data_IF_008917111895
#
_entry.id   IF_008917111895
#
_cell.length_a   1.000
_cell.length_b   1.000
_cell.length_c   1.000
_cell.angle_alpha   90.00
_cell.angle_beta   90.00
_cell.angle_gamma   90.00
#
_symmetry.space_group_name_H-M   'P 1'
#
loop_
_entity.id
_entity.type
_entity.pdbx_description
1 polymer ?
#
# COMPACT_ATOMS: atom_id res chain seq x y z
N UNK A 1 -30.78 17.07 5.04
CA UNK A 1 -29.28 16.84 5.89
C UNK A 1 -28.14 16.38 4.48
N UNK A 2 -27.19 17.23 4.54
CA UNK A 2 -26.23 16.75 3.40
C UNK A 2 -25.37 15.52 3.79
N UNK A 3 -25.64 14.40 2.96
CA UNK A 3 -25.05 13.31 2.29
C UNK A 3 -23.25 12.98 2.97
N UNK A 4 -22.62 12.68 3.73
CA UNK A 4 -21.51 12.53 4.00
C UNK A 4 -21.13 10.85 3.91
N UNK A 5 -19.61 10.62 3.57
CA UNK A 5 -19.34 9.66 3.77
C UNK A 5 -19.30 8.87 5.08
N UNK A 6 -19.44 7.63 4.75
CA UNK A 6 -19.05 6.89 6.03
C UNK A 6 -18.38 6.70 6.95
N UNK A 7 -17.97 7.00 8.19
CA UNK A 7 -17.06 6.89 9.16
C UNK A 7 -16.12 5.91 9.20
N UNK A 8 -14.76 6.72 8.76
CA UNK A 8 -13.42 5.95 8.81
C UNK A 8 -13.27 5.45 7.16
N UNK A 9 -13.98 5.90 6.34
CA UNK A 9 -14.02 5.43 4.51
C UNK A 9 -13.54 7.56 4.46
N UNK A 10 -12.47 7.43 3.30
CA UNK A 10 -12.22 8.76 2.70
C UNK A 10 -12.21 9.19 1.61
N UNK A 11 -12.80 9.88 0.78
CA UNK A 11 -12.41 10.05 -0.92
C UNK A 11 -11.09 10.65 -1.20
N UNK A 12 -10.42 10.13 -1.98
CA UNK A 12 -8.99 9.94 -2.48
C UNK A 12 -9.54 11.33 -3.65
N UNK A 13 -8.79 12.41 -3.33
CA UNK A 13 -9.08 13.55 -3.94
C UNK A 13 -7.83 14.00 -5.45
N UNK A 14 -8.25 14.63 -6.24
CA UNK A 14 -7.62 15.33 -7.66
C UNK A 14 -6.58 16.23 -6.56
N UNK A 15 -5.42 16.01 -7.06
CA UNK A 15 -3.72 16.30 -6.01
C UNK A 15 -3.37 15.78 -5.25
N UNK A 16 -3.97 14.56 -4.59
CA UNK A 16 -4.02 13.23 -3.61
C UNK A 16 -3.94 12.37 -4.31
N UNK A 17 -4.60 12.32 -5.57
CA UNK A 17 -4.37 10.73 -6.72
C UNK A 17 -3.20 10.21 -6.99
N UNK A 18 -2.35 11.77 -7.68
CA UNK A 18 -1.41 11.82 -8.53
C UNK A 18 -0.32 10.88 -7.42
N UNK A 19 -0.39 11.68 -6.24
CA UNK A 19 1.06 11.07 -5.19
C UNK A 19 0.69 9.55 -5.18
N UNK A 20 -0.76 9.03 -4.57
CA UNK A 20 -1.11 7.79 -4.48
C UNK A 20 -0.77 6.94 -6.24
N UNK A 21 -0.74 7.55 -7.78
CA UNK A 21 -0.47 6.43 -8.59
C UNK A 21 0.95 6.52 -8.72
N UNK A 22 2.10 8.33 -8.17
CA UNK A 22 3.39 7.42 -8.15
C UNK A 22 3.69 6.40 -7.00
N UNK A 23 3.66 6.31 -5.87
CA UNK A 23 3.72 5.42 -4.93
C UNK A 23 3.27 4.00 -5.66
N UNK A 24 2.24 4.00 -5.72
CA UNK A 24 1.68 2.51 -6.80
C UNK A 24 2.88 2.48 -8.28
N UNK A 25 3.47 3.58 -8.58
CA UNK A 25 4.15 3.18 -9.87
C UNK A 25 4.99 2.61 -9.46
N UNK A 26 5.86 3.44 -8.79
CA UNK A 26 7.17 3.02 -8.29
C UNK A 26 7.21 1.49 -7.41
N UNK A 27 6.36 1.57 -6.63
CA UNK A 27 6.33 -0.58 -6.24
C UNK A 27 5.94 -1.44 -7.46
N UNK A 28 5.46 -1.09 -8.31
CA UNK A 28 5.33 -2.07 -9.59
C UNK A 28 6.72 -2.10 -10.02
N UNK A 29 7.49 -0.64 -10.35
CA UNK A 29 8.89 -1.06 -11.03
C UNK A 29 9.67 -2.04 -9.71
N UNK A 30 9.65 -1.72 -8.72
CA UNK A 30 10.53 -2.36 -8.00
C UNK A 30 9.92 -3.89 -8.28
N UNK A 31 8.97 -3.97 -8.29
CA UNK A 31 8.15 -5.23 -8.05
C UNK A 31 8.61 -6.26 -9.44
N UNK A 32 8.55 -5.42 -11.04
CA UNK A 32 9.37 -5.80 -11.78
C UNK A 32 10.73 -6.23 -11.55
N UNK A 33 11.43 -5.72 -11.10
CA UNK A 33 13.02 -5.62 -10.87
C UNK A 33 13.42 -6.78 -9.76
N UNK A 34 12.31 -7.63 -9.06
CA UNK A 34 12.19 -8.58 -8.58
C UNK A 34 11.73 -10.10 -9.25
N UNK A 35 11.15 -9.93 -10.26
CA UNK A 35 10.29 -10.57 -10.88
C UNK A 35 8.84 -11.40 -10.57
N UNK A 36 8.64 -9.87 -9.56
CA UNK A 36 6.88 -9.97 -9.21
C UNK A 36 5.61 -10.59 -10.46
N UNK A 37 4.41 -10.53 -9.96
CA UNK A 37 3.82 -10.67 -11.35
C UNK A 37 2.40 -10.52 -10.26
N UNK A 38 1.57 -9.58 -10.95
CA UNK A 38 0.10 -9.39 -10.42
C UNK A 38 -0.61 -9.80 -10.37
N UNK A 39 -1.41 -10.08 -9.43
CA UNK A 39 -2.58 -10.72 -9.37
C UNK A 39 -3.84 -9.98 -8.52
N UNK A 40 -4.92 -9.88 -8.96
CA UNK A 40 -5.91 -8.94 -8.58
C UNK A 40 -7.07 -10.46 -8.49
N UNK A 41 -7.21 -10.12 -7.17
CA UNK A 41 -8.61 -11.22 -6.20
C UNK A 41 -9.63 -10.23 -5.81
N UNK A 42 -10.60 -10.87 -6.01
CA UNK A 42 -11.87 -9.92 -5.49
C UNK A 42 -11.74 -9.73 -4.09
N UNK A 43 -12.53 -8.68 -3.75
CA UNK A 43 -12.68 -7.95 -2.51
C UNK A 43 -13.72 -8.22 -1.48
N UNK A 44 -14.41 -9.06 -2.38
CA UNK A 44 -15.83 -9.80 -1.16
C UNK A 44 -15.25 -11.46 -1.54
N UNK A 45 -15.12 -11.79 -0.26
CA UNK A 45 -15.15 -13.57 -0.40
C UNK A 45 -15.58 -14.10 0.57
N UNK A 46 -15.95 -15.36 0.47
CA UNK A 46 -16.50 -15.79 1.99
C UNK A 46 -16.15 -15.89 3.11
N UNK A 47 -16.47 -15.66 4.05
CA UNK A 47 -16.24 -15.32 5.15
C UNK A 47 -15.07 -16.40 6.01
N UNK A 48 -15.16 -18.02 5.28
CA UNK A 48 -14.65 -19.10 5.91
C UNK A 48 -13.16 -18.66 5.74
N UNK A 49 -13.28 -17.89 4.45
CA UNK A 49 -11.62 -17.98 3.56
C UNK A 49 -10.55 -17.33 5.28
N UNK A 50 -11.31 -16.05 5.53
CA UNK A 50 -10.89 -15.27 6.27
C UNK A 50 -10.13 -15.94 7.84
N UNK A 51 -11.41 -16.49 8.27
CA UNK A 51 -11.77 -17.42 9.60
C UNK A 51 -10.54 -18.30 9.37
N UNK A 52 -10.64 -19.07 8.31
CA UNK A 52 -9.50 -20.30 8.80
C UNK A 52 -8.15 -19.69 8.59
N UNK A 53 -8.19 -18.53 7.13
CA UNK A 53 -6.81 -18.05 7.18
C UNK A 53 -6.06 -17.88 8.26
N UNK A 54 -6.76 -16.16 8.82
CA UNK A 54 -6.10 -15.37 10.11
C UNK A 54 -6.28 -15.68 11.30
N UNK A 55 -7.22 -17.07 11.47
CA UNK A 55 -7.46 -17.65 12.91
C UNK A 55 -8.79 -17.44 13.56
N UNK A 56 -9.50 -18.17 14.09
CA UNK A 56 -10.92 -17.57 14.31
C UNK A 56 -10.90 -16.47 15.71
N UNK A 57 -9.77 -16.77 16.66
CA UNK A 57 -9.23 -16.31 17.97
C UNK A 57 -8.61 -14.77 17.91
N UNK A 58 -8.53 -14.22 16.45
CA UNK A 58 -7.96 -12.99 16.33
C UNK A 58 -8.71 -11.73 16.19
N UNK A 59 -8.23 -10.54 16.83
CA UNK A 59 -8.70 -9.33 16.62
C UNK A 59 -10.01 -9.15 15.55
N UNK A 60 -9.12 -9.47 14.14
CA UNK A 60 -9.39 -9.04 13.39
C UNK A 60 -10.42 -9.89 12.56
N UNK A 61 -10.92 -11.38 13.13
CA UNK A 61 -12.11 -12.67 12.94
C UNK A 61 -13.33 -11.83 13.87
N UNK A 62 -12.88 -12.27 14.93
CA UNK A 62 -13.70 -12.12 15.92
C UNK A 62 -14.35 -10.27 15.82
N UNK A 63 -13.68 -9.57 15.55
CA UNK A 63 -14.39 -7.81 15.53
C UNK A 63 -14.51 -6.78 14.92
N UNK A 64 -13.23 -7.26 13.51
CA UNK A 64 -13.28 -6.52 12.94
C UNK A 64 -13.20 -6.60 11.05
N UNK A 65 -13.91 -7.46 11.16
CA UNK A 65 -14.41 -8.02 9.91
C UNK A 65 -16.21 -7.10 9.36
N UNK A 66 -15.85 -6.57 8.32
CA UNK A 66 -17.12 -6.16 7.86
C UNK A 66 -17.78 -7.57 7.12
N UNK A 67 -18.75 -8.05 7.85
CA UNK A 67 -19.56 -9.28 7.39
C UNK A 67 -20.83 -9.10 6.77
N UNK A 68 -21.48 -10.01 6.05
CA UNK A 68 -22.66 -9.91 5.74
C UNK A 68 -23.36 -11.42 5.10
N UNK A 69 -24.47 -11.41 5.29
CA UNK A 69 -25.84 -12.46 4.54
C UNK A 69 -26.11 -12.23 3.22
N UNK A 70 -25.49 -13.10 2.12
CA UNK A 70 -26.50 -12.45 0.60
C UNK A 70 -27.62 -13.49 0.70
N UNK A 71 -28.25 -13.27 -0.64
CA UNK A 71 -29.54 -13.73 -0.67
C UNK A 71 -29.73 -15.34 -0.38
N UNK A 72 -28.78 -15.54 -0.95
CA UNK A 72 -28.31 -17.25 -0.51
C UNK A 72 -28.31 -17.87 0.61
N UNK A 73 -27.97 -16.97 1.52
CA UNK A 73 -27.80 -17.36 2.75
C UNK A 73 -26.26 -17.60 2.99
N UNK A 74 -25.52 -17.17 2.15
CA UNK A 74 -23.88 -17.47 2.11
C UNK A 74 -23.27 -15.92 3.20
N UNK A 75 -22.56 -16.80 4.10
CA UNK A 75 -21.75 -15.35 4.65
C UNK A 75 -20.60 -15.29 3.84
N UNK A 76 -20.54 -13.74 3.63
CA UNK A 76 -19.62 -13.45 2.69
C UNK A 76 -18.85 -11.51 3.92
N UNK A 77 -17.66 -11.63 3.37
CA UNK A 77 -17.08 -10.31 4.31
C UNK A 77 -15.83 -10.04 3.46
N UNK A 78 -16.11 -8.71 3.53
CA UNK A 78 -15.30 -7.65 2.77
C UNK A 78 -13.76 -8.07 3.13
N UNK A 79 -12.74 -8.16 2.02
CA UNK A 79 -11.73 -8.21 2.49
C UNK A 79 -10.41 -7.71 3.67
N UNK A 80 -10.11 -7.95 5.20
CA UNK A 80 -9.42 -7.45 5.85
C UNK A 80 -7.96 -7.52 5.35
N UNK A 81 -7.36 -8.39 4.88
CA UNK A 81 -5.95 -8.47 3.82
C UNK A 81 -6.02 -8.72 3.28
N UNK A 82 -4.98 -8.91 2.42
CA UNK A 82 -4.67 -9.55 0.73
C UNK A 82 -4.53 -11.18 0.55
N UNK A 83 -3.37 -11.45 1.84
CA UNK A 83 -3.31 -13.07 1.43
C UNK A 83 -4.00 -13.89 1.93
N UNK A 84 -5.18 -14.41 2.35
CA UNK A 84 -5.86 -15.06 2.20
C UNK A 84 -6.75 -15.26 1.22
N UNK A 85 -7.35 -13.98 0.44
CA UNK A 85 -8.05 -14.59 -0.65
C UNK A 85 -6.47 -14.92 -1.90
N UNK A 86 -5.35 -14.14 -1.69
CA UNK A 86 -4.69 -14.85 -2.56
C UNK A 86 -4.53 -16.07 -2.74
N UNK A 87 -4.60 -16.59 -1.31
CA UNK A 87 -3.96 -18.32 -1.46
C UNK A 87 -5.52 -18.90 -2.15
N UNK A 88 -6.45 -18.72 -1.80
CA UNK A 88 -7.61 -19.26 -2.34
C UNK A 88 -7.67 -19.29 -3.78
N UNK A 89 -7.38 -18.34 -4.67
CA UNK A 89 -6.49 -18.02 -5.65
C UNK A 89 -6.10 -18.76 -6.30
N UNK A 90 -4.59 -19.08 -5.71
CA UNK A 90 -3.57 -19.92 -5.89
C UNK A 90 -3.81 -21.30 -6.24
N UNK A 91 -4.64 -21.69 -4.86
CA UNK A 91 -5.30 -23.16 -4.27
C UNK A 91 -6.22 -23.48 -5.64
N UNK A 92 -7.44 -22.60 -5.67
CA UNK A 92 -8.58 -22.91 -6.93
C UNK A 92 -8.09 -22.61 -8.53
N UNK A 93 -6.94 -22.02 -8.73
CA UNK A 93 -6.64 -21.97 -9.97
C UNK A 93 -5.42 -22.68 -10.56
N UNK A 94 -5.10 -24.00 -9.51
CA UNK A 94 -3.78 -24.94 -9.38
C UNK A 94 -2.60 -23.88 -9.31
N UNK A 95 -2.04 -22.32 -9.96
CA UNK A 95 -1.05 -21.46 -9.74
C UNK A 95 0.22 -23.03 -9.32
N UNK A 96 0.41 -23.15 -8.53
CA UNK A 96 1.37 -24.19 -7.91
C UNK A 96 1.67 -25.12 -8.47
N UNK A 97 0.97 -25.92 -9.41
CA UNK A 97 0.75 -26.35 -10.45
C UNK A 97 2.00 -25.94 -12.24
N UNK A 98 1.98 -24.42 -12.27
CA UNK A 98 2.45 -23.68 -13.28
C UNK A 98 4.06 -23.64 -13.35
N UNK A 99 4.24 -23.36 -11.46
CA UNK A 99 5.53 -22.78 -11.12
C UNK A 99 6.05 -23.56 -10.12
N UNK A 100 6.99 -23.97 -9.43
CA UNK A 100 7.70 -24.34 -8.39
C UNK A 100 7.58 -23.24 -7.17
N UNK A 101 7.90 -22.04 -7.80
CA UNK A 101 8.00 -21.17 -6.88
C UNK A 101 7.26 -19.81 -7.72
N UNK A 102 6.36 -19.53 -7.05
CA UNK A 102 5.31 -18.65 -7.37
C UNK A 102 5.88 -16.83 -7.12
N UNK A 103 5.96 -16.12 -7.10
CA UNK A 103 6.05 -14.50 -7.33
C UNK A 103 4.89 -13.35 -7.30
N UNK A 104 3.99 -13.14 -6.23
CA UNK A 104 2.85 -12.83 -6.25
C UNK A 104 2.78 -11.42 -6.15
N UNK A 105 2.29 -10.36 -6.38
CA UNK A 105 2.21 -9.28 -5.90
C UNK A 105 0.31 -8.67 -6.06
N UNK A 106 -0.23 -7.63 -5.04
CA UNK A 106 -1.16 -6.99 -5.10
C UNK A 106 -1.17 -5.86 -4.71
N UNK A 107 -2.60 -4.86 -4.87
CA UNK A 107 -2.66 -3.53 -4.50
C UNK A 107 -4.09 -3.96 -4.37
N UNK A 108 -4.28 -2.83 -3.24
CA UNK A 108 -5.82 -2.23 -3.29
C UNK A 108 -6.56 -2.06 -2.06
N UNK A 109 -7.62 -1.79 -2.04
CA UNK A 109 -8.59 -1.60 -0.62
C UNK A 109 -8.92 -2.62 0.52
N UNK A 110 -8.26 -2.39 1.62
CA UNK A 110 -8.91 -3.76 2.81
C UNK A 110 -9.96 -2.98 3.64
N UNK A 111 -10.65 -3.59 4.73
CA UNK A 111 -11.67 -3.15 5.09
C UNK A 111 -11.42 -3.95 6.72
N UNK A 112 -11.40 -2.97 7.97
CA UNK A 112 -11.82 -3.45 9.11
C UNK A 112 -12.32 -2.27 9.89
N UNK A 113 -13.38 -2.48 10.70
CA UNK A 113 -14.49 -2.63 11.32
C UNK A 113 -13.39 -2.02 12.80
N UNK A 114 -12.44 -0.77 12.17
CA UNK A 114 -11.43 -0.64 13.58
C UNK A 114 -12.20 1.19 14.38
N UNK A 115 -11.44 1.27 15.13
CA UNK A 115 -11.63 3.15 15.77
C UNK A 115 -10.59 3.71 14.62
N UNK A 116 -11.37 4.82 13.79
CA UNK A 116 -10.69 5.92 13.06
C UNK A 116 -9.88 6.68 13.84
N UNK A 117 -8.44 6.19 13.45
CA UNK A 117 -7.93 7.45 13.25
C UNK A 117 -6.62 7.96 12.56
N UNK A 118 -5.57 8.54 12.57
CA UNK A 118 -4.37 9.33 11.50
C UNK A 118 -3.95 7.68 11.39
N UNK A 119 -3.64 7.54 10.19
CA UNK A 119 -2.87 7.04 9.33
C UNK A 119 -3.73 4.99 9.73
N UNK A 120 -4.95 5.13 10.21
CA UNK A 120 -5.90 3.71 10.57
C UNK A 120 -7.23 4.58 10.29
N UNK A 121 -7.74 3.65 8.59
CA UNK A 121 -9.19 4.08 8.68
C UNK A 121 -9.54 2.50 8.28
N UNK A 122 -11.09 2.49 7.84
CA UNK A 122 -11.82 1.41 8.32
C UNK A 122 -12.12 0.63 6.50
N UNK A 123 -11.77 1.92 5.58
CA UNK A 123 -11.41 1.27 4.36
C UNK A 123 -10.08 2.03 4.24
N UNK A 124 -8.91 1.09 3.62
CA UNK A 124 -7.74 1.54 3.38
C UNK A 124 -6.34 0.35 2.83
N UNK A 125 -5.64 1.11 2.22
CA UNK A 125 -5.07 0.19 0.70
C UNK A 125 -3.78 -0.16 1.43
N UNK A 126 -3.47 -1.24 0.93
CA UNK A 126 -2.28 -1.96 0.88
C UNK A 126 -1.61 -2.49 -0.80
N UNK A 127 0.04 -2.48 -0.13
CA UNK A 127 0.55 -3.43 -1.25
C UNK A 127 1.05 -4.29 -0.65
N UNK A 128 1.06 -5.17 -1.68
CA UNK A 128 1.51 -7.04 -0.73
C UNK A 128 2.09 -7.56 -2.02
N UNK A 129 3.37 -7.96 -1.03
CA UNK A 129 3.84 -9.42 -2.04
C UNK A 129 3.97 -10.40 -1.12
N UNK A 130 4.00 -11.70 -2.19
CA UNK A 130 3.74 -12.73 -1.42
C UNK A 130 4.66 -13.91 -2.84
N UNK A 131 5.64 -14.70 -1.78
CA UNK A 131 6.54 -15.77 -2.40
C UNK A 131 6.33 -17.00 -2.33
N UNK A 132 5.90 -17.91 -2.83
CA UNK A 132 5.20 -19.30 -2.75
C UNK A 132 6.03 -20.53 -3.22
N UNK A 133 6.11 -21.33 -2.34
CA UNK A 133 6.70 -22.77 -2.55
C UNK A 133 8.90 -23.18 -2.62
N UNK A 134 8.75 -21.86 -1.43
CA UNK A 134 10.30 -21.89 -1.27
C UNK A 134 10.39 -22.22 0.66
N UNK A 135 10.94 -22.93 0.87
CA UNK A 135 11.54 -22.83 2.41
C UNK A 135 12.65 -22.31 2.59
N UNK A 136 13.31 -21.48 1.74
CA UNK A 136 14.70 -21.03 1.59
C UNK A 136 14.71 -19.58 2.42
N UNK A 137 15.16 -19.56 3.23
CA UNK A 137 15.69 -17.80 3.71
C UNK A 137 16.15 -17.00 3.14
N UNK A 138 16.51 -17.20 2.20
CA UNK A 138 17.07 -16.29 1.15
C UNK A 138 15.45 -15.46 0.61
N UNK A 139 14.33 -15.94 0.75
CA UNK A 139 13.46 -15.96 -0.03
C UNK A 139 12.93 -14.89 1.24
N UNK A 140 12.59 -15.18 2.45
CA UNK A 140 12.57 -14.42 3.67
C UNK A 140 13.15 -12.68 3.56
N UNK A 141 14.58 -13.01 3.34
CA UNK A 141 15.29 -11.57 2.86
C UNK A 141 15.11 -10.74 2.01
N UNK A 142 14.59 -11.92 0.82
CA UNK A 142 14.26 -11.11 -0.36
C UNK A 142 12.92 -9.95 -0.12
N UNK A 143 11.57 -10.72 0.65
CA UNK A 143 10.89 -9.62 0.83
C UNK A 143 10.94 -9.09 2.09
N UNK A 144 11.67 -9.12 3.12
CA UNK A 144 12.09 -7.73 3.25
C UNK A 144 12.76 -6.83 2.61
N UNK A 145 14.03 -7.37 2.08
CA UNK A 145 14.81 -6.22 1.06
C UNK A 145 13.93 -5.92 0.33
N UNK A 146 12.84 -6.46 -0.31
CA UNK A 146 11.68 -5.63 -1.62
C UNK A 146 10.94 -4.61 -0.82
N UNK A 147 10.82 -5.01 0.32
CA UNK A 147 10.10 -3.79 1.04
C UNK A 147 10.60 -2.77 1.65
N UNK A 148 11.79 -3.10 1.89
CA UNK A 148 12.93 -1.84 2.36
C UNK A 148 12.96 -0.81 1.07
N UNK A 149 13.33 -1.24 -0.33
CA UNK A 149 13.37 -0.62 -1.42
C UNK A 149 12.71 0.39 -1.76
N UNK A 150 11.66 -0.71 -1.98
CA UNK A 150 10.04 0.67 -2.41
C UNK A 150 10.24 1.71 -1.03
N UNK A 151 10.27 1.56 0.19
CA UNK A 151 10.47 3.33 1.08
C UNK A 151 11.53 4.04 0.96
N UNK A 152 12.88 3.35 0.36
CA UNK A 152 13.99 3.88 0.54
C UNK A 152 13.73 4.53 -1.09
N UNK A 153 13.52 3.91 -1.99
CA UNK A 153 13.09 4.69 -3.36
C UNK A 153 11.85 5.75 -3.43
N UNK A 154 11.11 5.73 -2.38
CA UNK A 154 10.19 6.85 -2.28
C UNK A 154 10.94 7.68 -1.22
N UNK A 155 12.14 8.10 -1.10
CA UNK A 155 12.97 8.52 -0.31
C UNK A 155 12.70 8.73 1.26
N UNK A 156 11.92 7.96 1.77
CA UNK A 156 11.29 7.90 3.35
C UNK A 156 12.77 7.41 4.27
N UNK A 157 12.92 8.46 5.26
CA UNK A 157 14.00 8.00 5.82
C UNK A 157 13.69 7.99 7.45
N UNK A 158 14.79 7.46 8.35
CA UNK A 158 14.40 7.40 10.02
C UNK A 158 13.79 6.08 9.92
N UNK A 159 13.82 4.93 9.25
CA UNK A 159 13.10 4.03 9.15
C UNK A 159 13.66 3.01 10.38
N UNK A 160 13.59 2.09 10.57
CA UNK A 160 13.64 1.15 11.47
C UNK A 160 13.47 -0.17 11.21
N UNK A 161 14.03 -1.51 10.28
CA UNK A 161 13.34 -2.73 10.51
C UNK A 161 13.55 -3.27 11.71
N UNK A 162 12.40 -4.14 12.59
CA UNK A 162 12.49 -4.60 13.75
C UNK A 162 12.15 -6.68 13.09
N UNK A 163 12.80 -7.57 12.76
CA UNK A 163 12.81 -8.89 13.35
C UNK A 163 12.51 -9.87 14.09
N UNK A 164 12.00 -10.48 14.18
CA UNK A 164 12.45 -11.90 14.62
C UNK A 164 12.15 -13.25 14.21
N UNK A 165 12.18 -14.18 14.81
CA UNK A 165 11.44 -15.24 14.51
C UNK A 165 10.33 -16.48 15.79
N UNK A 166 9.29 -16.79 15.30
CA UNK A 166 8.31 -16.88 16.03
C UNK A 166 8.40 -18.53 15.81
N UNK A 167 9.32 -18.91 15.64
CA UNK A 167 9.20 -20.67 15.80
C UNK A 167 8.68 -20.98 15.13
N UNK A 168 9.03 -22.82 14.96
CA UNK A 168 7.68 -23.62 13.93
C UNK A 168 6.65 -24.52 15.09
N UNK A 169 6.14 -25.14 14.40
CA UNK A 169 5.01 -25.94 15.30
C UNK A 169 5.98 -27.12 16.36
N UNK A 170 7.39 -27.19 16.11
CA UNK A 170 8.15 -27.86 17.06
C UNK A 170 8.70 -26.80 18.40
N UNK A 171 8.70 -25.48 18.18
CA UNK A 171 9.31 -24.89 19.02
C UNK A 171 8.26 -24.14 20.03
N UNK A 172 6.73 -24.07 19.41
CA UNK A 172 6.23 -23.40 19.79
C UNK A 172 5.47 -23.84 21.35
N UNK A 173 5.15 -24.75 21.15
CA UNK A 173 4.05 -25.52 22.48
C UNK A 173 5.13 -25.12 23.99
N UNK A 174 6.66 -25.48 23.94
CA UNK A 174 6.93 -25.58 25.11
C UNK A 174 7.16 -23.82 25.74
N UNK A 175 7.35 -23.12 24.53
CA UNK A 175 7.28 -21.74 24.59
C UNK A 175 5.59 -21.02 25.32
N UNK A 176 4.71 -21.80 24.60
CA UNK A 176 3.24 -21.22 25.37
C UNK A 176 3.01 -21.79 26.40
N UNK A 177 3.38 -22.66 26.88
CA UNK A 177 3.43 -23.62 28.11
C UNK A 177 3.81 -22.58 29.13
N UNK A 178 5.07 -22.41 29.02
CA UNK A 178 6.32 -21.36 29.90
C UNK A 178 5.34 -19.98 29.90
N UNK A 179 5.19 -19.66 28.68
CA UNK A 179 4.65 -18.22 28.95
C UNK A 179 3.33 -18.18 29.11
N UNK A 180 2.42 -19.47 29.13
CA UNK A 180 1.21 -19.53 30.03
C UNK A 180 0.96 -19.42 31.68
N UNK A 181 1.92 -20.04 32.26
CA UNK A 181 2.52 -20.35 33.31
C UNK A 181 2.49 -18.89 33.74
N UNK A 182 3.92 -18.20 33.30
CA UNK A 182 4.49 -17.11 33.72
C UNK A 182 2.98 -16.09 33.84
N UNK A 183 2.02 -15.60 32.86
CA UNK A 183 0.99 -15.04 32.82
C UNK A 183 0.00 -15.15 33.62
N UNK A 184 -0.21 -16.49 34.30
CA UNK A 184 -1.03 -16.99 35.35
C UNK A 184 -0.68 -16.31 36.51
N UNK A 185 0.82 -16.26 36.89
CA UNK A 185 1.12 -15.62 37.89
C UNK A 185 1.08 -14.14 38.15
N UNK A 186 1.16 -13.67 37.10
CA UNK A 186 0.67 -12.02 36.43
C UNK A 186 -0.56 -11.57 36.35
N UNK A 187 -1.27 -12.57 36.18
CA UNK A 187 -2.51 -12.16 36.14
C UNK A 187 -3.01 -10.40 36.78
N UNK A 188 -3.02 -11.00 38.10
CA UNK A 188 -3.41 -9.85 38.67
C UNK A 188 -3.16 -8.33 38.16
N UNK A 189 -2.01 -8.08 37.62
CA UNK A 189 -1.60 -6.88 36.66
C UNK A 189 -2.04 -6.59 35.51
N UNK A 190 -2.54 -7.62 34.69
CA UNK A 190 -2.47 -7.70 33.31
C UNK A 190 -4.23 -7.18 33.47
N UNK A 191 -4.67 -6.21 31.83
CA UNK A 191 -5.59 -5.63 31.86
C UNK A 191 -6.64 -6.68 31.35
N UNK A 192 -8.22 -6.53 31.20
CA UNK A 192 -8.92 -7.77 30.79
C UNK A 192 -9.01 -8.39 29.32
N UNK A 193 -8.69 -7.82 28.27
CA UNK A 193 -8.25 -8.27 26.90
C UNK A 193 -6.69 -9.71 27.28
N UNK A 194 -5.97 -8.57 28.12
CA UNK A 194 -4.86 -9.34 27.97
C UNK A 194 -4.76 -10.92 29.23
N UNK A 195 -5.63 -10.92 29.95
CA UNK A 195 -6.07 -11.83 31.14
C UNK A 195 -7.26 -13.01 29.30
N UNK A 196 -7.55 -12.71 29.06
CA UNK A 196 -8.38 -13.61 28.34
C UNK A 196 -7.55 -13.94 27.10
N UNK A 197 -6.86 -13.35 26.38
CA UNK A 197 -5.24 -13.65 25.66
C UNK A 197 -4.55 -14.81 26.32
N UNK A 198 -4.11 -14.82 27.72
CA UNK A 198 -2.95 -15.23 28.40
C UNK A 198 -3.64 -16.80 27.81
N UNK A 199 -4.82 -17.34 27.87
CA UNK A 199 -5.39 -18.45 28.06
C UNK A 199 -5.85 -18.95 26.36
N UNK A 200 -6.39 -18.03 25.21
CA UNK A 200 -6.23 -18.35 24.05
C UNK A 200 -5.06 -18.28 23.09
N UNK A 201 -4.73 -17.41 22.92
CA UNK A 201 -3.55 -17.13 22.48
C UNK A 201 -1.88 -15.68 23.34
N UNK A 202 -1.49 -16.69 23.78
CA UNK A 202 -0.45 -15.84 24.77
C UNK A 202 0.68 -14.73 23.96
N UNK A 203 1.09 -15.38 22.93
CA UNK A 203 1.41 -14.73 22.14
C UNK A 203 1.24 -13.15 22.28
N UNK A 204 -0.38 -12.86 21.91
CA UNK A 204 -0.66 -11.34 21.55
C UNK A 204 -0.71 -10.72 22.72
N UNK A 205 -0.54 -11.24 24.28
CA UNK A 205 0.05 -10.12 25.04
C UNK A 205 1.04 -9.39 25.45
N UNK A 206 2.32 -9.44 23.91
CA UNK A 206 3.24 -9.11 23.67
C UNK A 206 2.56 -7.86 22.76
N UNK A 207 1.75 -7.83 22.40
CA UNK A 207 1.00 -6.42 21.43
C UNK A 207 0.32 -5.54 22.44
N UNK A 208 0.22 -5.86 23.57
CA UNK A 208 -0.72 -5.15 24.68
C UNK A 208 -0.21 -3.65 24.33
N UNK A 209 -0.83 -2.27 24.20
CA UNK A 209 -0.41 -1.43 24.27
C UNK A 209 -0.86 -0.83 26.15
N UNK A 210 -1.47 -1.55 26.78
CA UNK A 210 -1.62 -0.72 28.10
C UNK A 210 -0.26 -0.72 28.85
N UNK A 211 0.78 -0.12 29.86
CA UNK A 211 1.94 0.36 30.49
C UNK A 211 2.20 -0.87 31.15
N UNK A 212 1.35 -1.31 32.19
CA UNK A 212 1.27 -2.02 33.16
C UNK A 212 1.54 -3.58 32.48
N UNK A 213 0.81 -3.80 31.50
CA UNK A 213 0.81 -5.25 30.65
C UNK A 213 2.55 -5.40 29.78
N UNK A 214 2.98 -4.35 29.56
CA UNK A 214 4.28 -4.07 28.88
C UNK A 214 5.25 -3.94 29.99
N UNK A 215 5.20 -3.55 31.19
CA UNK A 215 6.02 -3.57 32.16
C UNK A 215 6.20 -5.14 32.58
N UNK A 216 5.06 -6.00 32.83
CA UNK A 216 4.81 -7.30 32.91
C UNK A 216 5.85 -8.03 31.96
N UNK A 217 5.45 -7.72 30.67
CA UNK A 217 5.75 -8.41 29.02
C UNK A 217 7.62 -8.08 29.30
N UNK A 218 8.03 -7.51 29.71
CA UNK A 218 9.39 -7.22 29.76
C UNK A 218 9.90 -8.40 30.30
N UNK A 219 9.90 -9.08 31.38
CA UNK A 219 9.98 -10.69 31.87
C UNK A 219 9.17 -11.80 31.35
N UNK A 220 8.72 -11.68 30.54
CA UNK A 220 8.15 -13.04 30.15
C UNK A 220 9.43 -13.84 29.26
N UNK A 221 9.15 -15.31 29.24
CA UNK A 221 9.75 -15.74 28.59
C UNK A 221 9.73 -15.52 26.81
N UNK A 222 11.18 -15.81 26.29
CA UNK A 222 10.89 -15.07 25.23
C UNK A 222 10.92 -16.33 23.86
N UNK A 223 10.60 -15.97 23.06
CA UNK A 223 10.52 -17.49 21.69
C UNK A 223 11.98 -17.59 21.37
N UNK A 224 12.98 -16.70 21.56
CA UNK A 224 14.11 -16.87 21.30
C UNK A 224 15.05 -18.15 21.75
N UNK A 225 14.60 -18.50 22.93
CA UNK A 225 14.98 -19.30 24.21
C UNK A 225 14.48 -20.94 23.55
N UNK A 226 13.71 -20.79 22.69
CA UNK A 226 12.89 -22.50 22.63
C UNK A 226 13.18 -22.52 20.87
N UNK A 227 13.89 -21.87 20.19
CA UNK A 227 14.05 -22.12 19.35
C UNK A 227 15.09 -23.49 18.65
N UNK A 228 14.00 -24.05 18.08
CA UNK A 228 15.00 -25.51 17.39
C UNK A 228 16.22 -25.29 16.83
N UNK A 229 17.37 -25.66 16.75
CA UNK A 229 18.48 -25.92 15.68
C UNK A 229 17.97 -25.17 14.05
N UNK A 230 17.15 -26.07 12.69
CA UNK A 230 16.59 -25.32 12.54
C UNK A 230 15.87 -24.07 12.20
N UNK A 231 15.02 -23.57 13.52
CA UNK A 231 14.67 -22.02 13.30
C UNK A 231 15.81 -20.83 13.81
N UNK A 232 16.57 -21.83 14.58
CA UNK A 232 17.78 -20.79 14.69
C UNK A 232 18.96 -20.39 13.45
N UNK A 233 19.04 -21.30 12.89
CA UNK A 233 19.51 -21.46 11.46
C UNK A 233 19.06 -20.74 10.62
N UNK A 234 17.84 -21.03 10.69
CA UNK A 234 17.06 -20.51 9.42
C UNK A 234 17.30 -18.67 9.60
N UNK A 235 16.89 -18.28 11.03
CA UNK A 235 17.12 -16.92 11.06
C UNK A 235 18.26 -16.37 11.01
N UNK A 236 19.42 -17.00 11.20
CA UNK A 236 20.20 -17.20 11.19
C UNK A 236 20.94 -16.34 9.83
N UNK A 237 20.74 -17.29 8.33
CA UNK A 237 20.98 -17.37 7.72
C UNK A 237 20.51 -15.75 7.02
N UNK A 238 19.11 -15.86 6.85
CA UNK A 238 18.14 -14.09 6.98
C UNK A 238 18.85 -13.63 7.34
N UNK A 239 19.27 -12.89 8.30
CA UNK A 239 19.91 -12.09 9.06
C UNK A 239 21.37 -11.99 8.01
N UNK A 240 22.30 -12.85 7.70
CA UNK A 240 23.52 -13.11 6.82
C UNK A 240 23.29 -12.06 5.47
N UNK A 241 21.97 -12.74 5.01
CA UNK A 241 21.62 -11.76 3.93
C UNK A 241 21.16 -10.66 3.69
N UNK A 242 20.23 -10.00 4.50
CA UNK A 242 20.09 -8.46 5.00
C UNK A 242 21.32 -8.04 5.26
N UNK A 243 22.47 -8.24 5.98
CA UNK A 243 23.66 -7.88 5.98
C UNK A 243 24.17 -7.45 4.51
N UNK A 244 24.07 -8.76 3.74
CA UNK A 244 25.01 -8.98 2.58
C UNK A 244 24.52 -7.82 1.36
N UNK A 245 23.32 -7.53 1.44
CA UNK A 245 22.79 -6.23 0.59
C UNK A 245 22.02 -5.03 1.41
N UNK A 246 22.94 -4.55 2.51
CA UNK A 246 23.53 -3.64 3.63
C UNK A 246 21.73 -2.62 4.47
N UNK A 247 21.03 -3.63 4.19
CA UNK A 247 19.43 -3.91 4.65
C UNK A 247 19.84 -3.76 6.70
N UNK A 248 20.12 -2.39 6.87
CA UNK A 248 20.27 -2.29 8.36
C UNK A 248 18.76 -2.82 8.85
N UNK A 249 19.03 -3.61 10.50
CA UNK A 249 18.05 -4.18 10.83
C UNK A 249 18.01 -4.28 12.50
N UNK A 250 17.52 -4.54 13.24
CA UNK A 250 17.37 -4.98 14.66
C UNK A 250 16.39 -5.84 14.96
N UNK A 251 17.19 -7.14 16.15
CA UNK A 251 16.95 -8.00 16.43
C UNK A 251 15.62 -8.26 17.76
N UNK A 252 14.47 -7.86 17.56
CA UNK A 252 13.36 -7.65 18.42
C UNK A 252 12.81 -8.89 18.65
N UNK A 253 13.55 -9.59 19.80
CA UNK A 253 12.99 -10.60 20.23
C UNK A 253 11.47 -10.59 20.85
N UNK A 254 10.56 -9.73 21.12
CA UNK A 254 9.19 -10.12 21.97
C UNK A 254 8.21 -8.86 20.49
N UNK A 255 8.67 -9.04 19.44
CA UNK A 255 8.02 -8.86 18.04
C UNK A 255 6.93 -10.04 18.11
N UNK A 256 5.97 -9.66 18.09
CA UNK A 256 4.89 -10.32 17.05
C UNK A 256 4.07 -9.84 16.45
N UNK A 257 2.95 -10.85 15.75
CA UNK A 257 1.96 -10.28 14.39
C UNK A 257 0.92 -10.49 14.87
N UNK A 258 0.11 -9.58 14.18
CA UNK A 258 -1.86 -9.46 14.51
C UNK A 258 -2.45 -10.87 13.93
N UNK A 259 -2.09 -11.48 13.06
CA UNK A 259 -2.41 -12.53 12.57
C UNK A 259 -1.59 -13.94 13.15
N UNK A 260 -2.32 -15.04 12.94
CA UNK A 260 -2.01 -16.17 13.74
C UNK A 260 -1.26 -17.31 12.87
N UNK A 261 -0.94 -17.37 11.76
CA UNK A 261 -0.36 -17.69 10.64
C UNK A 261 1.09 -17.73 10.63
N UNK A 262 1.18 -16.32 11.11
CA UNK A 262 2.95 -16.55 11.40
C UNK A 262 3.98 -17.82 11.90
N UNK A 263 4.87 -17.92 11.03
CA UNK A 263 6.11 -18.74 11.91
C UNK A 263 7.04 -18.27 11.50
N UNK A 264 8.42 -18.74 12.48
CA UNK A 264 9.76 -18.37 11.93
C UNK A 264 9.87 -17.07 11.42
N UNK A 265 10.35 -16.31 10.63
CA UNK A 265 10.59 -15.29 10.45
C UNK A 265 9.62 -13.99 10.26
N UNK A 266 9.78 -13.06 10.72
CA UNK A 266 8.22 -12.09 11.36
C UNK A 266 9.03 -10.69 11.51
N UNK A 267 8.86 -9.44 10.67
CA UNK A 267 8.98 -8.42 10.68
C UNK A 267 8.47 -7.14 10.25
N UNK A 268 9.09 -6.13 11.12
CA UNK A 268 8.31 -4.92 10.73
C UNK A 268 9.19 -3.82 10.30
N UNK A 269 8.92 -2.54 9.67
CA UNK A 269 9.43 -1.63 9.03
C UNK A 269 8.70 -0.05 9.96
N UNK A 270 9.19 0.22 10.84
CA UNK A 270 8.66 1.26 11.45
C UNK A 270 9.66 2.74 11.44
N UNK A 271 8.42 3.73 11.40
CA UNK A 271 8.97 5.17 11.37
C UNK A 271 8.26 6.06 12.85
N UNK A 272 9.21 6.43 13.49
CA UNK A 272 8.90 7.57 14.63
C UNK A 272 7.86 8.47 14.61
N UNK A 273 7.98 8.58 13.01
CA UNK A 273 7.29 10.34 12.92
C UNK A 273 5.45 9.64 12.83
N UNK A 274 5.66 8.37 12.79
CA UNK A 274 3.88 7.54 12.75
C UNK A 274 3.22 7.58 14.17
N UNK A 275 4.28 8.01 15.08
CA UNK A 275 3.71 8.11 16.93
C UNK A 275 3.22 6.59 16.94
N UNK A 276 1.76 6.46 17.58
CA UNK A 276 1.29 5.40 17.64
C UNK A 276 1.64 3.95 17.08
N UNK A 277 0.86 4.51 16.02
CA UNK A 277 0.80 3.40 14.42
C UNK A 277 2.13 3.91 14.04
N UNK A 278 2.84 3.61 14.35
CA UNK A 278 5.12 3.58 13.44
C UNK A 278 5.06 2.41 12.61
N UNK A 279 4.21 0.96 12.69
CA UNK A 279 4.62 0.31 11.21
C UNK A 279 3.96 0.72 9.88
N UNK A 280 5.22 1.29 9.20
CA UNK A 280 4.57 1.30 7.50
C UNK A 280 4.65 0.12 6.91
N UNK A 281 5.64 -1.20 6.71
CA UNK A 281 5.47 -2.07 6.43
C UNK A 281 5.60 -3.24 7.22
N UNK A 282 5.27 -4.98 7.05
CA UNK A 282 5.20 -5.82 7.96
C UNK A 282 4.75 -6.78 7.35
N UNK A 283 5.41 -8.24 7.88
CA UNK A 283 5.82 -9.08 7.25
C UNK A 283 5.92 -10.66 7.79
N UNK A 284 6.26 -11.43 6.90
CA UNK A 284 6.68 -12.67 7.20
C UNK A 284 6.42 -14.09 6.84
N UNK A 285 6.76 -15.37 7.12
CA UNK A 285 6.63 -16.54 6.85
C UNK A 285 5.63 -17.18 7.19
N UNK A 286 4.76 -17.73 6.55
CA UNK A 286 3.38 -18.72 6.82
C UNK A 286 3.12 -20.05 6.44
N UNK A 287 4.04 -20.74 6.49
CA UNK A 287 3.91 -21.95 6.29
C UNK A 287 2.56 -22.95 7.10
N UNK A 288 1.93 -23.45 5.94
CA UNK A 288 0.72 -24.30 6.68
C UNK A 288 -0.49 -23.56 6.12
N UNK A 289 -0.24 -22.27 5.51
CA UNK A 289 -1.84 -21.30 5.48
C UNK A 289 -2.00 -21.85 4.46
N UNK A 290 -1.78 -22.43 2.78
CA UNK A 290 -2.14 -23.26 2.00
C UNK A 290 -2.87 -24.08 2.30
N UNK A 291 -2.19 -25.04 3.31
CA UNK A 291 -2.51 -26.25 3.44
C UNK A 291 -3.89 -25.99 4.68
N UNK A 292 -4.01 -24.96 5.56
CA UNK A 292 -5.23 -24.77 5.95
C UNK A 292 -6.25 -24.38 5.70
N UNK A 293 -6.22 -23.41 4.05
CA UNK A 293 -7.16 -23.28 2.68
C UNK A 293 -7.58 -24.27 1.76
N UNK A 294 -7.18 -25.81 2.35
CA UNK A 294 -7.81 -27.13 1.53
C UNK A 294 -6.81 -26.97 0.63
N UNK A 295 -5.60 -26.10 0.71
CA UNK A 295 -4.38 -26.59 -0.29
C UNK A 295 -3.41 -27.80 -0.24
N UNK A 296 -1.98 -27.96 -1.42
CA UNK A 296 -1.15 -28.58 -0.76
C UNK A 296 -0.49 -28.09 0.41
N UNK A 297 0.38 -28.51 0.84
CA UNK A 297 1.16 -27.87 1.87
C UNK A 297 2.89 -27.40 0.97
N UNK A 298 2.51 -25.62 1.10
CA UNK A 298 3.12 -24.75 -0.29
C UNK A 298 3.20 -23.58 1.32
N UNK A 299 4.98 -23.91 1.16
CA UNK A 299 5.78 -22.92 2.21
C UNK A 299 5.21 -21.41 1.61
N UNK A 300 5.18 -20.76 2.40
CA UNK A 300 5.20 -18.70 1.92
C UNK A 300 5.65 -17.84 2.92
N UNK A 301 5.94 -16.82 2.17
CA UNK A 301 6.33 -15.50 3.26
C UNK A 301 6.05 -14.40 2.40
N UNK A 302 5.47 -13.58 2.94
CA UNK A 302 4.82 -12.41 2.29
C UNK A 302 5.06 -10.74 3.02
N UNK A 303 4.59 -9.82 2.79
CA UNK A 303 5.03 -8.20 3.11
C UNK A 303 3.27 -7.84 3.12
N UNK A 304 2.90 -6.68 3.65
CA UNK A 304 2.15 -5.95 3.55
C UNK A 304 2.84 -4.31 3.64
N UNK A 305 2.46 -3.42 3.30
CA UNK A 305 2.88 -1.85 2.98
C UNK A 305 1.42 -1.03 3.06
N UNK A 306 1.12 -0.17 4.24
CA UNK A 306 0.03 0.89 4.71
C UNK A 306 0.33 1.74 3.75
N UNK A 307 -0.13 2.02 2.09
CA UNK A 307 -0.74 3.24 1.56
C UNK A 307 -0.26 4.61 2.40
N UNK A 308 -2.15 4.39 3.56
CA UNK A 308 -2.05 5.60 3.91
C UNK A 308 -1.36 6.12 4.98
N UNK A 309 -0.31 5.23 4.92
CA UNK A 309 1.05 5.24 6.24
C UNK A 309 2.13 6.11 5.38
N UNK A 310 2.13 5.52 4.41
CA UNK A 310 3.15 6.42 3.22
C UNK A 310 2.85 7.37 3.15
N UNK A 311 1.70 7.50 2.69
CA UNK A 311 1.17 9.23 2.37
C UNK A 311 1.07 10.14 3.68
N UNK A 312 1.51 9.28 4.93
CA UNK A 312 1.33 10.62 5.85
C UNK A 312 3.37 10.87 6.17
N UNK A 313 3.76 10.02 5.27
CA UNK A 313 5.58 10.18 5.40
C UNK A 313 6.15 10.96 4.64
N UNK A 314 5.39 11.09 3.12
CA UNK A 314 5.80 11.82 1.91
C UNK A 314 5.51 12.80 2.25
N UNK A 315 6.50 13.65 2.19
CA UNK A 315 5.96 15.09 1.75
C UNK A 315 5.44 15.50 0.56
N UNK A 316 4.01 16.52 0.71
CA UNK A 316 3.31 16.27 -0.44
C UNK A 316 3.90 17.80 -0.98
N UNK A 317 4.54 17.33 -1.95
CA UNK A 317 5.40 18.10 -3.06
C UNK A 317 4.51 19.02 -3.79
N UNK A 318 4.91 20.50 -4.27
CA UNK A 318 3.54 20.81 -5.13
C UNK A 318 3.32 20.28 -6.34
N UNK A 319 2.04 20.33 -6.05
CA UNK A 319 1.29 19.29 -7.44
C UNK A 319 1.96 19.85 -8.88
N UNK A 320 2.58 18.95 -9.85
CA UNK A 320 2.89 18.96 -10.53
C UNK A 320 1.98 19.79 -11.73
N UNK A 321 2.06 20.75 -12.84
CA UNK A 321 0.85 21.62 -13.08
C UNK A 321 -0.10 20.91 -13.91
N UNK A 322 -1.23 20.87 -13.52
CA UNK A 322 -2.46 19.64 -14.08
C UNK A 322 -2.67 19.79 -15.52
N UNK A 323 -2.18 20.98 -16.12
CA UNK A 323 -2.50 21.12 -17.53
C UNK A 323 -1.18 21.73 -18.43
N UNK A 324 -0.41 21.42 -19.35
CA UNK A 324 0.19 22.01 -20.34
C UNK A 324 -0.23 23.01 -21.05
N UNK A 325 -1.21 23.03 -21.56
CA UNK A 325 -2.02 24.42 -22.06
C UNK A 325 -3.30 24.28 -22.13
N UNK A 326 -3.49 25.46 -22.08
CA UNK A 326 -5.02 26.13 -21.63
C UNK A 326 -5.46 26.77 -23.06
N UNK A 327 -6.14 26.16 -24.39
CA UNK A 327 -6.54 27.06 -25.60
C UNK A 327 -7.86 27.95 -25.01
N UNK A 328 -7.43 29.08 -25.02
CA UNK A 328 -8.40 30.46 -24.99
C UNK A 328 -9.17 30.54 -26.17
N UNK A 329 -9.89 30.18 -26.79
CA UNK A 329 -10.90 30.24 -27.82
C UNK A 329 -11.99 30.94 -27.61
N UNK A 330 -11.80 32.53 -28.66
CA UNK A 330 -12.90 33.45 -28.06
C UNK A 330 -14.07 33.49 -29.64
N UNK A 331 -15.49 32.88 -30.03
CA UNK A 331 -15.90 33.02 -30.92
C UNK A 331 -16.06 31.58 -31.48
N UNK A 332 -17.04 31.57 -32.11
CA UNK A 332 -17.58 30.21 -32.74
C UNK A 332 -16.50 29.85 -34.07
N UNK A 333 -15.91 30.77 -34.50
CA UNK A 333 -15.05 30.40 -35.73
C UNK A 333 -13.56 29.75 -34.76
N UNK A 334 -13.29 30.28 -33.99
CA UNK A 334 -11.65 30.10 -33.08
C UNK A 334 -11.74 28.65 -32.29
N UNK A 335 -13.63 28.85 -31.83
CA UNK A 335 -13.44 27.26 -31.18
C UNK A 335 -13.83 26.33 -31.48
N UNK A 336 -14.06 26.54 -33.32
CA UNK A 336 -14.06 25.42 -34.23
C UNK A 336 -12.76 24.95 -34.46
N UNK A 337 -12.09 25.87 -35.17
CA UNK A 337 -10.74 26.15 -35.82
C UNK A 337 -9.50 25.07 -35.17
N UNK A 338 -9.65 25.10 -33.55
CA UNK A 338 -8.60 24.89 -32.36
C UNK A 338 -9.19 22.96 -31.93
N UNK A 339 -9.82 23.01 -32.29
CA UNK A 339 -10.37 21.35 -32.42
C UNK A 339 -8.99 20.25 -32.98
N UNK A 340 -8.91 20.66 -34.12
CA UNK A 340 -8.08 19.75 -34.76
C UNK A 340 -6.70 20.11 -34.42
N UNK A 341 -6.24 20.89 -33.60
CA UNK A 341 -4.80 20.98 -33.16
C UNK A 341 -4.92 20.28 -31.36
N UNK A 342 -5.94 20.94 -30.81
CA UNK A 342 -5.78 20.09 -29.60
C UNK A 342 -5.95 18.41 -29.23
N UNK A 343 -6.83 18.09 -30.37
CA UNK A 343 -6.77 16.66 -30.99
C UNK A 343 -5.53 15.95 -31.32
N UNK A 344 -4.79 16.78 -32.13
CA UNK A 344 -3.18 16.25 -32.41
C UNK A 344 -2.52 16.61 -31.46
N UNK A 345 -2.22 17.84 -30.39
CA UNK A 345 -1.22 17.60 -29.51
C UNK A 345 -1.71 17.02 -28.42
N UNK A 346 -3.38 16.17 -27.65
CA UNK A 346 -3.50 15.50 -26.93
C UNK A 346 -2.78 13.39 -27.33
N UNK A 347 -3.14 13.25 -28.62
CA UNK A 347 -2.50 12.23 -28.97
C UNK A 347 -0.79 12.01 -29.05
N UNK A 348 -0.26 13.47 -28.92
CA UNK A 348 1.30 13.18 -28.66
C UNK A 348 1.42 13.26 -26.66
N UNK A 349 0.41 12.84 -25.89
CA UNK A 349 0.62 13.20 -24.73
C UNK A 349 0.44 14.56 -24.00
N UNK A 350 -0.05 15.51 -24.59
CA UNK A 350 -0.06 16.87 -24.04
C UNK A 350 -1.55 16.97 -23.34
N UNK A 351 -1.34 17.65 -22.14
CA UNK A 351 -2.70 17.88 -21.38
C UNK A 351 -3.26 19.15 -22.05
N UNK A 352 -3.63 18.89 -22.63
CA UNK A 352 -4.42 20.42 -23.29
C UNK A 352 -5.91 20.68 -22.75
N UNK A 353 -6.52 21.75 -22.05
CA UNK A 353 -8.31 22.14 -21.84
C UNK A 353 -8.09 23.32 -22.51
N UNK A 354 -9.54 23.28 -22.27
CA UNK A 354 -10.31 24.71 -23.14
C UNK A 354 -11.86 24.99 -22.58
N UNK A 355 -11.82 26.01 -22.69
CA UNK A 355 -13.35 26.53 -22.06
C UNK A 355 -14.24 25.55 -22.73
N UNK A 356 -15.48 25.39 -21.86
CA UNK A 356 -16.91 24.51 -23.21
C UNK A 356 -17.75 25.39 -23.13
N UNK A 357 -17.44 26.67 -22.31
CA UNK A 357 -18.39 27.96 -22.70
C UNK A 357 -17.78 29.09 -23.54
N UNK A 358 -18.65 29.97 -24.10
CA UNK A 358 -17.94 30.98 -24.92
C UNK A 358 -18.10 32.28 -24.04
N UNK A 359 -16.77 32.00 -23.17
CA UNK A 359 -16.59 33.17 -22.03
C UNK A 359 -15.24 34.07 -22.96
N UNK A 360 -15.40 35.67 -22.65
CA UNK A 360 -14.38 36.86 -22.61
C UNK A 360 -12.68 36.07 -22.41
N UNK A 361 -11.96 36.43 -23.04
CA UNK A 361 -10.48 36.18 -22.69
C UNK A 361 -10.21 36.52 -21.24
N UNK A 362 -10.40 37.17 -20.31
CA UNK A 362 -10.42 37.83 -18.75
C UNK A 362 -10.93 36.12 -18.07
N UNK A 363 -12.15 35.90 -18.34
CA UNK A 363 -12.12 34.61 -17.70
C UNK A 363 -11.96 33.21 -17.87
N UNK A 364 -11.99 32.74 -19.76
CA UNK A 364 -10.58 32.27 -19.82
C UNK A 364 -9.41 32.01 -19.32
N UNK A 365 -8.93 32.96 -19.19
CA UNK A 365 -6.83 33.82 -18.15
C UNK A 365 -7.45 32.47 -17.18
N UNK A 366 -8.35 33.11 -16.27
CA UNK A 366 -8.90 32.98 -14.76
C UNK A 366 -9.54 31.18 -14.96
N UNK A 367 -9.74 30.41 -15.79
CA UNK A 367 -9.80 29.10 -16.06
C UNK A 367 -8.56 28.47 -16.38
N UNK A 368 -7.68 28.94 -17.06
CA UNK A 368 -6.46 28.66 -17.07
C UNK A 368 -5.59 28.43 -15.50
N UNK A 369 -5.53 29.87 -15.05
CA UNK A 369 -4.61 29.65 -14.14
C UNK A 369 -5.12 28.71 -12.60
N UNK A 370 -6.83 28.15 -12.63
CA UNK A 370 -7.15 27.56 -12.14
C UNK A 370 -6.50 26.07 -12.40
N UNK A 371 -6.29 26.26 -13.70
CA UNK A 371 -6.42 24.37 -14.14
C UNK A 371 -4.71 24.77 -14.22
N UNK A 372 -4.51 25.51 -13.33
CA UNK A 372 -2.61 25.50 -13.49
C UNK A 372 -1.88 24.82 -14.42
N UNK A 373 -2.23 25.92 -15.83
CA UNK A 373 -2.14 25.74 -17.03
C UNK A 373 -0.47 26.19 -17.17
N UNK A 374 0.42 25.59 -18.03
CA UNK A 374 1.89 26.55 -18.40
C UNK A 374 1.47 27.31 -18.80
N UNK A 375 1.42 27.37 -20.26
CA UNK A 375 1.05 28.02 -21.61
C UNK A 375 -0.15 28.20 -20.92
N UNK A 376 -0.95 29.43 -21.73
CA UNK A 376 -2.63 29.60 -22.58
C UNK A 376 -2.03 29.93 -24.18
N UNK A 377 -2.84 29.61 -25.09
CA UNK A 377 -2.81 29.36 -26.39
C UNK A 377 -4.20 30.41 -26.48
N UNK A 378 -4.11 31.90 -26.92
CA UNK A 378 -4.84 32.73 -27.08
C UNK A 378 -5.71 32.60 -28.76
N UNK A 379 -6.24 32.40 -28.91
CA UNK A 379 -7.35 32.42 -30.71
C UNK A 379 -8.49 33.19 -30.58
N UNK A 380 -8.46 34.24 -31.21
CA UNK A 380 -9.53 35.06 -31.13
C UNK A 380 -9.94 35.41 -33.10
N UNK A 381 -10.71 35.89 -33.38
CA UNK A 381 -10.98 36.20 -34.77
C UNK A 381 -10.28 37.36 -35.46
N UNK A 382 -9.43 37.87 -34.97
CA UNK A 382 -8.57 38.73 -34.82
C UNK A 382 -7.15 38.04 -35.44
N UNK A 383 -6.83 37.06 -34.47
CA UNK A 383 -5.84 36.53 -34.39
C UNK A 383 -5.44 35.32 -35.83
N UNK A 384 -7.09 34.76 -36.22
CA UNK A 384 -7.15 34.09 -36.87
C UNK A 384 -6.95 35.08 -38.36
N UNK A 385 -7.81 36.14 -38.60
CA UNK A 385 -7.48 36.68 -39.88
C UNK A 385 -6.21 37.37 -40.03
N UNK A 386 -5.24 37.51 -38.96
CA UNK A 386 -4.02 37.86 -39.41
C UNK A 386 -2.84 36.95 -39.25
N UNK A 387 -3.09 35.30 -39.27
CA UNK A 387 -1.96 34.14 -39.12
C UNK A 387 -1.64 34.13 -38.04
N UNK A 388 -1.50 35.15 -36.54
CA UNK A 388 -0.77 35.13 -35.95
C UNK A 388 -1.83 34.78 -34.05
N UNK A 389 -1.34 33.76 -33.56
CA UNK A 389 -1.48 33.64 -32.48
C UNK A 389 -1.20 34.11 -30.97
N UNK A 390 -1.50 34.21 -30.22
CA UNK A 390 -0.72 34.75 -28.58
C UNK A 390 -0.73 33.30 -28.23
N UNK A 391 0.88 32.65 -27.77
CA UNK A 391 1.37 32.19 -26.46
C UNK A 391 1.59 33.11 -25.37
N UNK A 392 0.72 32.32 -24.59
CA UNK A 392 1.60 33.45 -22.67
C UNK A 392 1.64 31.92 -22.21
N UNK A 393 3.02 32.78 -21.70
CA UNK A 393 3.27 32.13 -20.08
C UNK A 393 3.06 32.36 -19.14
N UNK A 394 2.09 31.25 -18.28
CA UNK A 394 1.47 31.56 -16.65
C UNK A 394 2.48 31.73 -15.79
N UNK A 395 3.69 31.41 -15.87
CA UNK A 395 4.57 31.70 -14.53
C UNK A 395 5.37 33.16 -14.71
N UNK A 396 5.77 33.59 -16.02
CA UNK A 396 6.54 34.84 -16.06
C UNK A 396 5.41 36.15 -16.58
N UNK A 397 4.07 35.47 -16.97
CA UNK A 397 3.05 36.19 -17.46
C UNK A 397 3.51 37.03 -19.02
N UNK A 398 4.61 36.51 -19.45
CA UNK A 398 5.28 36.75 -20.81
C UNK A 398 4.45 36.69 -21.75
N UNK A 399 4.16 37.09 -23.08
CA UNK A 399 3.43 36.96 -24.16
C UNK A 399 4.46 37.02 -25.92
N UNK A 400 4.15 36.12 -26.48
CA UNK A 400 4.71 36.39 -27.76
C UNK A 400 4.12 35.65 -29.14
N UNK A 401 4.07 36.37 -30.21
CA UNK A 401 3.59 35.77 -30.96
C UNK A 401 4.25 34.47 -32.04
N UNK A 402 3.11 33.54 -32.21
CA UNK A 402 3.23 32.26 -33.14
C UNK A 402 2.76 31.96 -34.30
N UNK A 403 3.25 31.16 -34.99
CA UNK A 403 2.28 31.13 -36.48
C UNK A 403 0.92 30.38 -36.26
N UNK A 404 0.37 30.59 -37.41
CA UNK A 404 -0.75 30.15 -37.28
C UNK A 404 -0.54 28.60 -38.27
N UNK A 405 0.48 28.42 -38.92
CA UNK A 405 0.94 27.46 -39.45
C UNK A 405 2.00 26.80 -38.81
N UNK A 406 1.86 25.60 -38.11
CA UNK A 406 3.28 24.84 -37.39
C UNK A 406 2.82 25.60 -35.98
N UNK A 407 1.91 25.79 -35.92
CA UNK A 407 1.31 25.89 -34.30
C UNK A 407 1.36 24.54 -33.11
N UNK A 408 0.97 23.31 -33.75
CA UNK A 408 0.96 22.06 -33.14
C UNK A 408 2.47 21.84 -32.78
N UNK A 409 3.26 21.80 -34.05
CA UNK A 409 4.96 21.02 -33.66
C UNK A 409 5.75 22.61 -32.86
N UNK A 410 5.08 23.60 -33.06
CA UNK A 410 5.81 24.51 -32.04
C UNK A 410 5.19 24.43 -30.32
N UNK A 411 4.00 24.30 -30.48
CA UNK A 411 3.86 23.97 -29.26
C UNK A 411 4.56 22.87 -28.11
N UNK A 412 4.48 21.74 -29.19
CA UNK A 412 5.15 20.31 -29.02
C UNK A 412 6.35 21.15 -28.86
N UNK A 413 7.51 21.70 -28.84
CA UNK A 413 8.68 21.90 -29.03
C UNK A 413 9.05 22.46 -27.51
N UNK A 414 7.67 23.03 -27.13
CA UNK A 414 7.79 23.80 -25.56
C UNK A 414 8.39 22.24 -24.98
N UNK A 415 8.23 21.65 -24.75
CA UNK A 415 7.83 20.25 -23.83
C UNK A 415 8.77 18.91 -24.13
N UNK A 416 9.85 18.92 -24.83
CA UNK A 416 10.18 18.71 -25.73
C UNK A 416 11.99 18.59 -25.21
N UNK A 417 12.17 19.59 -24.56
CA UNK A 417 13.33 19.71 -23.85
C UNK A 417 13.48 19.29 -22.42
N UNK A 418 12.59 18.95 -21.91
CA UNK A 418 12.36 18.46 -20.50
C UNK A 418 11.96 16.76 -20.32
#
# INVERSE_FOLDING_TARGET
VTLRAVRGFKDILPGETEHWESVEGLSRDVFDTFGMREIRVPILERTEVFARGIGECTDIVEKEMYTLIDRSGDSLSLRPEATAGLMRAVIEQKLYAKSPVLRLFTMGPMFRHERPQKGRLRQFHQINAEVLGTQSPLADAEVVWMAWEILEELGITGLRLEINSLGCQACRPAHREDLKLYLSGASAGLCEDCRRRSDTNPLRVFDCKQDACKEIMTRAPLVSHFLCPVCSDHLGKVLDFLKAVEVPFFVNPRLVRGLDYYVRTTFEIVSPELGAQSTVAAGGRYDGLVKALGGPDLPGVGMAIGVERLMLLLDAGDAAPVSDLFVAALGPAARRRVLPWIKSMRRKGLVVQTSYEDKGLKAQLKQADRAGARYVLIVGEDELENGKLILRDMSTHEQREIGLEGVVPEIEGLFKEE
#
